data_IF_609926551553
#
_entry.id   IF_609926551553
#
_cell.length_a   1.000
_cell.length_b   1.000
_cell.length_c   1.000
_cell.angle_alpha   90.00
_cell.angle_beta   90.00
_cell.angle_gamma   90.00
#
_symmetry.space_group_name_H-M   'P 1'
#
loop_
_entity.id
_entity.type
_entity.pdbx_description
1 polymer ?
#
# COMPACT_ATOMS: atom_id res chain seq x y z
N UNK A 1 -4.97 -5.69 4.10
CA UNK A 1 -4.40 -4.31 4.07
C UNK A 1 -3.10 -5.13 3.88
N UNK A 2 -1.79 -4.54 3.45
CA UNK A 2 -0.35 -4.85 2.98
C UNK A 2 0.20 -4.55 4.46
N UNK A 3 1.31 -5.25 4.44
CA UNK A 3 2.08 -5.15 5.78
C UNK A 3 2.94 -3.59 5.95
N UNK A 4 2.97 -3.22 4.28
CA UNK A 4 3.54 -1.94 3.82
C UNK A 4 2.34 -0.80 4.17
N UNK A 5 1.51 -0.59 4.50
CA UNK A 5 0.51 0.24 5.00
C UNK A 5 0.78 0.25 6.22
N UNK A 6 0.88 -1.00 7.38
CA UNK A 6 1.05 -0.74 8.72
C UNK A 6 2.33 -0.58 8.91
N UNK A 7 3.72 -0.37 8.01
CA UNK A 7 4.87 0.30 7.94
C UNK A 7 4.98 1.75 8.21
N UNK A 8 4.18 1.98 6.82
CA UNK A 8 3.69 3.83 7.07
C UNK A 8 3.01 4.26 8.10
N UNK A 9 1.94 3.09 8.78
CA UNK A 9 1.73 3.66 9.94
C UNK A 9 2.14 4.25 10.95
N UNK A 10 3.06 3.40 11.52
CA UNK A 10 4.24 2.63 12.70
C UNK A 10 5.16 4.34 12.06
N UNK A 11 5.34 4.23 11.43
CA UNK A 11 6.44 6.01 10.70
C UNK A 11 5.59 6.90 11.01
N UNK A 12 4.21 7.07 10.94
CA UNK A 12 3.61 8.13 11.49
C UNK A 12 3.39 8.36 12.68
N UNK A 13 3.35 7.68 13.45
CA UNK A 13 3.52 7.60 15.11
C UNK A 13 4.69 7.52 15.13
N UNK A 14 5.92 7.09 14.93
CA UNK A 14 7.03 7.74 15.59
C UNK A 14 7.49 8.98 15.01
N UNK A 15 6.57 9.43 13.68
CA UNK A 15 7.55 10.71 13.34
C UNK A 15 6.55 11.91 14.25
N UNK A 16 5.62 11.68 15.21
CA UNK A 16 4.69 12.37 15.77
C UNK A 16 5.33 13.43 16.74
N UNK A 17 5.38 14.84 16.77
CA UNK A 17 5.92 15.29 17.59
C UNK A 17 5.37 16.24 18.84
N UNK A 18 3.85 15.58 18.88
CA UNK A 18 2.83 15.95 20.08
C UNK A 18 2.59 14.52 20.52
N UNK A 19 1.62 14.72 21.50
CA UNK A 19 0.83 13.83 21.88
C UNK A 19 -0.63 13.35 21.41
N UNK A 20 -1.25 14.19 21.31
CA UNK A 20 -2.39 14.03 20.75
C UNK A 20 -2.37 13.40 19.38
N UNK A 21 -1.67 13.84 18.28
CA UNK A 21 -1.17 13.60 17.47
C UNK A 21 -0.64 12.08 17.06
N UNK A 22 0.54 11.54 18.07
CA UNK A 22 0.82 10.46 18.57
C UNK A 22 -0.25 9.46 18.60
N UNK A 23 -1.39 9.90 19.66
CA UNK A 23 -2.35 8.70 20.22
C UNK A 23 -3.37 8.66 19.07
N UNK A 24 -3.43 9.23 18.24
CA UNK A 24 -4.44 9.14 16.83
C UNK A 24 -3.88 8.54 16.28
N UNK A 25 -2.64 8.57 15.92
CA UNK A 25 -1.80 7.68 15.00
C UNK A 25 -1.80 6.22 15.29
N UNK A 26 -1.43 6.33 17.19
CA UNK A 26 -1.39 5.17 17.39
C UNK A 26 -2.79 4.21 17.52
N UNK A 27 -3.98 4.87 17.64
CA UNK A 27 -5.30 4.12 17.78
C UNK A 27 -5.34 3.38 16.26
N UNK A 28 -4.98 4.33 15.15
CA UNK A 28 -5.72 3.73 13.85
C UNK A 28 -4.48 2.76 13.53
N UNK A 29 -3.35 2.58 14.45
CA UNK A 29 -2.37 1.55 13.91
C UNK A 29 -2.98 0.91 14.59
N UNK A 30 -3.24 0.18 16.16
CA UNK A 30 -3.80 -0.40 16.09
C UNK A 30 -5.09 -0.74 15.91
N UNK A 31 -5.91 -0.52 15.72
CA UNK A 31 -6.66 -0.72 14.65
C UNK A 31 -6.83 -1.56 13.26
N UNK A 32 -5.91 -0.90 13.01
CA UNK A 32 -5.37 -1.94 11.15
C UNK A 32 -4.56 -3.10 11.76
N UNK A 33 -4.01 -3.00 12.68
CA UNK A 33 -2.94 -4.60 13.13
C UNK A 33 -4.31 -5.88 13.65
N UNK A 34 -5.55 -5.16 13.64
CA UNK A 34 -6.39 -6.38 13.95
C UNK A 34 -7.30 -6.63 12.73
N UNK A 35 -7.10 -6.14 11.64
CA UNK A 35 -6.99 -6.70 10.24
C UNK A 35 -6.36 -7.56 9.66
N UNK A 36 -5.35 -8.54 10.08
CA UNK A 36 -4.53 -9.42 9.64
C UNK A 36 -3.85 -9.10 8.58
N UNK A 37 -2.64 -7.71 9.03
CA UNK A 37 -2.31 -7.19 7.48
C UNK A 37 -1.82 -8.61 6.60
N UNK A 38 -2.06 -8.26 5.63
CA UNK A 38 -1.55 -9.01 4.30
C UNK A 38 0.05 -9.05 4.26
N UNK A 39 0.90 -10.38 4.19
CA UNK A 39 2.44 -10.53 4.43
C UNK A 39 3.38 -10.24 2.64
N UNK A 40 4.42 -9.84 2.76
CA UNK A 40 4.81 -10.06 1.44
C UNK A 40 5.50 -11.06 1.24
N UNK A 41 4.74 -11.92 0.65
CA UNK A 41 5.06 -13.44 -0.01
C UNK A 41 5.52 -13.56 -1.55
N UNK A 42 5.69 -15.11 -1.58
CA UNK A 42 6.43 -15.09 -3.45
C UNK A 42 5.35 -14.75 -3.80
N UNK A 43 4.41 -15.13 -3.90
CA UNK A 43 3.27 -14.50 -4.48
C UNK A 43 3.01 -12.38 -4.50
N UNK A 44 3.19 -12.40 -3.62
CA UNK A 44 3.20 -10.63 -3.80
C UNK A 44 4.59 -10.27 -4.69
N UNK A 45 5.72 -10.59 -4.08
CA UNK A 45 7.25 -10.49 -5.12
C UNK A 45 7.04 -10.28 -6.42
N UNK A 46 6.29 -12.14 -6.87
CA UNK A 46 5.78 -12.25 -8.24
C UNK A 46 5.46 -11.04 -8.96
N UNK A 47 4.10 -10.59 -8.19
CA UNK A 47 3.20 -9.37 -8.84
C UNK A 47 3.85 -7.76 -9.19
N UNK A 48 4.95 -7.75 -7.63
CA UNK A 48 5.40 -7.07 -7.98
C UNK A 48 6.30 -6.64 -9.51
N UNK A 49 6.98 -8.01 -9.19
CA UNK A 49 8.17 -8.07 -10.63
C UNK A 49 7.51 -7.63 -11.75
N UNK A 50 5.90 -8.32 -11.86
CA UNK A 50 5.31 -8.18 -12.92
C UNK A 50 5.13 -6.65 -13.12
N UNK A 51 4.60 -5.66 -12.36
CA UNK A 51 3.96 -4.52 -12.22
C UNK A 51 5.05 -3.61 -12.37
N UNK A 52 6.16 -3.77 -12.29
CA UNK A 52 7.64 -2.98 -11.98
C UNK A 52 7.74 -2.96 -13.80
N UNK A 53 8.13 -4.07 -14.26
CA UNK A 53 8.01 -4.14 -15.99
C UNK A 53 7.23 -3.72 -16.46
N UNK A 54 6.00 -3.60 -16.35
CA UNK A 54 4.71 -3.12 -16.91
C UNK A 54 4.93 -1.67 -17.04
N UNK A 55 4.79 -1.10 -15.94
CA UNK A 55 4.88 0.68 -15.70
C UNK A 55 6.63 0.81 -16.73
N UNK A 56 7.56 0.33 -16.10
CA UNK A 56 8.88 0.50 -16.98
C UNK A 56 8.48 0.53 -18.19
N UNK A 57 7.63 -0.36 -19.23
CA UNK A 57 7.76 -0.65 -20.60
C UNK A 57 6.01 0.91 -20.93
N UNK A 58 5.25 1.16 -19.95
CA UNK A 58 4.54 1.79 -20.16
C UNK A 58 4.62 2.99 -20.19
N UNK A 59 5.76 3.41 -19.55
CA UNK A 59 6.85 4.78 -19.41
C UNK A 59 5.89 5.67 -18.13
N UNK A 60 5.26 4.53 -17.19
CA UNK A 60 4.43 4.96 -16.12
C UNK A 60 5.33 4.98 -14.19
N UNK A 61 4.83 6.00 -13.50
CA UNK A 61 6.04 5.68 -12.21
C UNK A 61 4.78 5.56 -11.35
N UNK A 62 5.53 5.07 -10.16
CA UNK A 62 4.62 4.82 -9.08
C UNK A 62 6.04 4.68 -7.50
N UNK A 63 5.80 5.34 -6.81
CA UNK A 63 5.76 5.36 -5.28
C UNK A 63 6.39 3.46 -5.27
N UNK A 64 7.16 3.23 -4.16
CA UNK A 64 7.87 2.24 -3.62
C UNK A 64 7.12 1.70 -3.33
N UNK A 65 6.46 2.52 -1.94
CA UNK A 65 5.38 1.89 -1.17
C UNK A 65 3.98 1.56 -1.77
N UNK A 66 3.41 2.32 -2.92
CA UNK A 66 2.36 2.53 -3.79
C UNK A 66 2.59 1.04 -4.14
N UNK A 67 3.71 0.83 -4.95
CA UNK A 67 4.15 0.07 -6.15
C UNK A 67 3.90 -2.17 -4.99
N UNK A 68 4.24 -2.13 -3.84
CA UNK A 68 4.23 -2.93 -2.77
C UNK A 68 2.52 -3.53 -2.99
N UNK A 69 1.81 -1.71 -2.44
CA UNK A 69 0.62 -2.35 -2.17
C UNK A 69 -0.25 -2.58 -3.48
N UNK A 70 -0.16 -1.95 -4.91
CA UNK A 70 -0.77 -2.76 -5.83
C UNK A 70 -0.46 -3.90 -5.68
N UNK A 71 1.03 -4.24 -5.90
CA UNK A 71 1.29 -5.62 -5.67
C UNK A 71 0.43 -6.82 -5.12
N UNK A 72 0.65 -6.81 -3.82
CA UNK A 72 -0.82 -7.08 -2.94
C UNK A 72 -2.13 -7.65 -3.39
N UNK A 73 -2.40 -6.19 -3.95
CA UNK A 73 -3.94 -5.93 -4.22
C UNK A 73 -3.78 -6.92 -5.61
N UNK A 74 -3.11 -7.16 -6.97
CA UNK A 74 -3.00 -8.11 -7.68
C UNK A 74 -3.00 -9.80 -7.15
N UNK A 75 -1.95 -9.33 -6.07
CA UNK A 75 -1.77 -11.09 -5.72
C UNK A 75 -3.02 -11.60 -5.14
N UNK A 76 -3.78 -10.57 -4.49
CA UNK A 76 -5.41 -11.46 -4.15
C UNK A 76 -6.29 -11.08 -5.08
N UNK A 77 -5.90 -10.51 -5.72
CA UNK A 77 -7.37 -10.10 -7.24
C UNK A 77 -8.31 -8.70 -6.33
N UNK A 78 -8.07 -8.14 -5.92
CA UNK A 78 -8.71 -7.21 -5.30
C UNK A 78 -8.56 -6.03 -5.44
N UNK A 79 -9.28 -4.91 -5.89
CA UNK A 79 -9.14 -3.93 -6.16
C UNK A 79 -8.13 -2.68 -5.01
N UNK A 80 -7.32 -1.78 -5.10
CA UNK A 80 -6.98 -0.49 -4.31
C UNK A 80 -7.76 -0.13 -4.33
N UNK A 81 -8.12 0.29 -2.27
CA UNK A 81 -8.46 1.60 -2.25
C UNK A 81 -7.80 2.62 -1.99
N UNK A 82 -8.26 3.79 -2.46
CA UNK A 82 -7.03 5.21 -2.13
C UNK A 82 -7.92 6.49 -2.27
N UNK A 83 -6.92 7.34 -1.23
CA UNK A 83 -7.42 8.91 -1.92
C UNK A 83 -6.46 9.35 -2.75
N UNK A 84 -5.31 9.35 -2.54
CA UNK A 84 -4.50 9.52 -3.75
C UNK A 84 -4.68 9.40 -5.17
N UNK A 85 -4.02 10.34 -5.53
CA UNK A 85 -4.59 10.47 -7.40
C UNK A 85 -3.10 9.79 -7.85
N UNK A 86 -2.32 9.19 -6.79
CA UNK A 86 -0.83 8.73 -7.51
C UNK A 86 -0.71 7.54 -8.03
N UNK A 87 -1.47 6.72 -8.38
CA UNK A 87 -1.81 5.51 -8.63
C UNK A 87 -1.89 5.90 -10.53
N UNK A 88 -1.11 5.20 -11.41
CA UNK A 88 -1.78 5.13 -12.64
C UNK A 88 -2.60 4.39 -13.35
N UNK A 89 -3.33 4.31 -14.43
CA UNK A 89 -3.97 3.73 -14.66
C UNK A 89 -3.53 2.64 -15.45
N UNK A 90 -3.71 1.56 -14.83
CA UNK A 90 -3.31 0.00 -15.31
C UNK A 90 -4.58 -0.96 -15.79
N UNK A 91 -4.38 -1.60 -16.91
CA UNK A 91 -5.13 -2.53 -17.01
C UNK A 91 -5.69 -3.69 -15.93
N UNK A 92 -5.03 -4.03 -15.55
CA UNK A 92 -4.56 -4.99 -14.59
C UNK A 92 -4.82 -4.69 -13.16
N UNK A 93 -4.53 -3.39 -12.75
CA UNK A 93 -5.02 -2.75 -11.83
C UNK A 93 -6.41 -2.06 -11.41
N UNK A 94 -6.98 -2.16 -10.56
CA UNK A 94 -8.52 -1.85 -10.04
C UNK A 94 -8.46 -0.79 -8.96
N UNK A 95 -8.00 0.70 -9.40
CA UNK A 95 -8.04 1.44 -8.12
C UNK A 95 -9.66 2.23 -7.94
N UNK A 96 -10.17 2.08 -6.51
CA UNK A 96 -11.04 2.73 -6.20
C UNK A 96 -10.78 3.80 -5.10
N UNK A 97 -11.26 5.21 -5.30
CA UNK A 97 -10.61 6.35 -4.84
C UNK A 97 -11.93 6.39 -3.74
N UNK A 98 -11.68 6.76 -2.34
CA UNK A 98 -12.29 6.64 -1.39
C UNK A 98 -13.10 8.30 -1.56
#
# INVERSE_FOLDING_TARGET
>A
MSVITIAELRAGVLAATDLTTRDRRLHTLTAALELDPVPIDTSVANHWAKLRVALRDRGLRMGVNDSWIAATALALDIPVLTQDDGFPTLDELRVLHA
#
